data_IF_658472487572
#
_entry.id   IF_658472487572
#
_cell.length_a   1.000
_cell.length_b   1.000
_cell.length_c   1.000
_cell.angle_alpha   90.00
_cell.angle_beta   90.00
_cell.angle_gamma   90.00
#
_symmetry.space_group_name_H-M   'P 1'
#
loop_
_entity.id
_entity.type
_entity.pdbx_description
1 polymer ?
#
# COMPACT_ATOMS: atom_id res chain seq x y z
N UNK A 1 -34.38 2.95 -10.75
CA UNK A 1 -33.11 2.86 -11.16
C UNK A 1 -32.51 1.56 -9.98
N UNK A 2 -31.65 0.68 -10.56
CA UNK A 2 -31.44 -0.22 -9.42
C UNK A 2 -30.45 -0.08 -8.67
N UNK A 3 -30.61 -0.15 -7.18
CA UNK A 3 -29.73 -0.04 -5.90
C UNK A 3 -29.36 -1.51 -5.78
N UNK A 4 -28.33 -1.61 -6.63
CA UNK A 4 -27.00 -2.51 -6.36
C UNK A 4 -26.10 -2.01 -6.14
N UNK A 5 -25.46 -0.62 -4.97
CA UNK A 5 -24.18 -0.93 -4.78
C UNK A 5 -23.89 -1.87 -3.77
N UNK A 6 -23.60 -2.72 -4.56
CA UNK A 6 -22.98 -4.13 -4.03
C UNK A 6 -21.53 -3.52 -3.39
N UNK A 7 -21.34 -3.52 -2.21
CA UNK A 7 -20.28 -3.32 -1.47
C UNK A 7 -19.21 -4.42 -1.83
N UNK A 8 -18.47 -3.86 -3.11
CA UNK A 8 -17.34 -4.43 -3.68
C UNK A 8 -16.29 -4.55 -2.13
N UNK A 9 -15.88 -5.68 -1.96
CA UNK A 9 -14.39 -6.08 -1.36
C UNK A 9 -13.25 -4.96 -2.04
N UNK A 10 -13.00 -4.01 -1.44
CA UNK A 10 -12.07 -3.37 -2.57
C UNK A 10 -10.32 -3.38 -1.56
N UNK A 11 -9.77 -3.65 -2.13
CA UNK A 11 -8.18 -3.45 -1.23
C UNK A 11 -7.69 -2.40 -2.52
N UNK A 12 -7.02 -1.73 -1.40
CA UNK A 12 -5.94 -0.68 -2.07
C UNK A 12 -4.79 -1.15 -2.29
N UNK A 13 -4.35 -0.89 -3.08
CA UNK A 13 -2.48 -1.22 -3.43
C UNK A 13 -1.53 0.10 -3.67
N UNK A 14 -0.76 0.32 -2.68
CA UNK A 14 0.04 1.44 -2.81
C UNK A 14 1.19 1.06 -3.22
N UNK A 15 1.88 1.47 -4.35
CA UNK A 15 3.30 0.99 -4.81
C UNK A 15 4.20 2.13 -5.99
N UNK A 16 5.33 2.03 -5.91
CA UNK A 16 5.63 2.94 -6.97
C UNK A 16 5.64 2.36 -8.31
N UNK A 17 4.81 3.10 -9.03
CA UNK A 17 4.13 2.85 -10.30
C UNK A 17 5.95 2.92 -11.38
N UNK A 18 6.69 3.35 -10.94
CA UNK A 18 8.03 3.72 -11.96
C UNK A 18 8.54 2.91 -11.63
N UNK A 19 8.40 1.68 -10.44
CA UNK A 19 9.54 0.03 -10.01
C UNK A 19 8.95 -0.82 -11.27
N UNK A 20 9.68 -0.62 -11.82
CA UNK A 20 9.77 -2.04 -12.48
C UNK A 20 10.11 -3.46 -12.12
N UNK A 21 10.75 -3.74 -10.93
CA UNK A 21 11.17 -4.59 -10.03
C UNK A 21 9.77 -5.75 -9.14
N UNK A 22 8.77 -4.19 -9.11
CA UNK A 22 7.43 -4.70 -8.24
C UNK A 22 6.51 -5.43 -9.41
N UNK A 23 6.83 -4.53 -10.97
CA UNK A 23 5.41 -3.92 -11.47
C UNK A 23 4.73 -5.91 -12.05
N UNK A 24 5.84 -7.04 -11.83
CA UNK A 24 5.75 -8.18 -12.31
C UNK A 24 4.60 -8.81 -10.85
N UNK A 25 5.33 -8.52 -9.59
CA UNK A 25 4.73 -8.73 -8.21
C UNK A 25 3.30 -8.28 -8.05
N UNK A 26 3.01 -6.52 -8.28
CA UNK A 26 1.62 -6.05 -8.41
C UNK A 26 0.56 -7.09 -9.35
N UNK A 27 1.28 -7.14 -10.44
CA UNK A 27 0.27 -7.85 -11.38
C UNK A 27 -0.50 -9.52 -10.86
N UNK A 28 0.68 -10.01 -10.15
CA UNK A 28 0.45 -11.53 -9.96
C UNK A 28 -0.46 -10.94 -8.61
N UNK A 29 -0.05 -10.46 -7.63
CA UNK A 29 -1.49 -9.67 -6.74
C UNK A 29 -3.04 -9.49 -7.56
N UNK A 30 -2.52 -8.39 -7.88
CA UNK A 30 -3.97 -8.01 -8.72
C UNK A 30 -4.63 -9.00 -9.34
N UNK A 31 -4.22 -10.10 -9.99
CA UNK A 31 -4.98 -11.44 -10.65
C UNK A 31 -5.60 -12.41 -9.64
N UNK A 32 -4.29 -12.72 -8.54
CA UNK A 32 -4.91 -13.33 -7.36
C UNK A 32 -5.97 -13.07 -6.63
N UNK A 33 -6.19 -11.30 -6.38
CA UNK A 33 -7.13 -10.94 -5.96
C UNK A 33 -8.58 -10.75 -6.45
N UNK A 34 -8.73 -10.72 -8.24
CA UNK A 34 -9.57 -10.33 -8.71
C UNK A 34 -10.20 -12.18 -8.86
N UNK A 35 -9.35 -13.08 -9.06
CA UNK A 35 -9.94 -14.93 -8.91
C UNK A 35 -10.49 -14.82 -7.72
N UNK A 36 -10.49 -14.14 -6.59
CA UNK A 36 -11.09 -14.22 -5.21
C UNK A 36 -12.20 -13.58 -5.28
N UNK A 37 -13.09 -13.03 -6.40
CA UNK A 37 -14.10 -12.03 -6.57
C UNK A 37 -13.47 -10.54 -5.33
N UNK A 38 -11.86 -10.12 -5.29
CA UNK A 38 -12.02 -9.13 -4.65
C UNK A 38 -11.72 -7.84 -5.54
N UNK A 39 -11.75 -6.42 -5.32
CA UNK A 39 -11.60 -5.60 -6.36
C UNK A 39 -10.51 -5.01 -6.12
N UNK A 40 -9.90 -4.16 -6.94
CA UNK A 40 -8.05 -3.54 -6.40
C UNK A 40 -8.44 -2.50 -6.74
N UNK A 41 -8.25 -1.08 -6.26
CA UNK A 41 -7.93 0.49 -6.17
C UNK A 41 -6.26 -0.07 -6.22
N UNK A 42 -5.65 1.10 -6.69
CA UNK A 42 -4.36 1.75 -6.92
C UNK A 42 -4.00 2.85 -7.20
N UNK A 43 -2.77 3.52 -7.58
CA UNK A 43 -2.22 4.85 -7.79
C UNK A 43 -2.45 5.20 -9.32
N UNK A 44 -2.95 4.06 -9.79
CA UNK A 44 -2.58 3.52 -11.36
C UNK A 44 -5.00 4.45 -11.86
N UNK A 45 -5.61 4.08 -10.62
CA UNK A 45 -7.09 4.00 -10.73
C UNK A 45 -7.38 5.91 -10.80
N UNK A 46 -6.44 6.55 -10.71
CA UNK A 46 -6.70 8.27 -10.97
C UNK A 46 -7.45 8.70 -9.77
N UNK A 47 -8.14 7.85 -8.90
CA UNK A 47 -8.41 8.24 -7.25
C UNK A 47 -7.20 9.04 -6.41
N UNK A 48 -6.98 10.37 -6.78
CA UNK A 48 -5.95 11.39 -5.79
C UNK A 48 -6.75 10.94 -4.18
N UNK A 49 -6.09 11.08 -3.19
CA UNK A 49 -6.37 11.00 -1.88
C UNK A 49 -7.49 11.61 -1.36
N UNK A 50 -8.80 11.32 -1.92
CA UNK A 50 -10.07 11.58 -1.80
C UNK A 50 -10.68 10.94 -0.26
N UNK A 51 -10.76 11.52 1.00
CA UNK A 51 -11.03 10.84 1.92
C UNK A 51 -12.08 10.23 2.12
N UNK A 52 -13.54 10.94 1.30
CA UNK A 52 -14.40 10.06 1.20
C UNK A 52 -14.51 8.37 0.18
N UNK A 53 -13.88 8.68 -0.53
CA UNK A 53 -13.63 7.31 -1.26
C UNK A 53 -12.60 5.97 -0.60
N UNK A 54 -11.36 6.59 0.45
CA UNK A 54 -10.76 5.92 0.94
C UNK A 54 -11.28 5.32 2.57
N UNK A 55 -12.21 5.87 2.31
CA UNK A 55 -12.89 5.67 4.23
C UNK A 55 -14.00 3.96 3.73
N UNK A 56 -14.18 3.98 2.69
CA UNK A 56 -14.74 2.91 2.07
C UNK A 56 -13.74 1.28 1.47
N UNK A 57 -12.80 1.78 2.25
CA UNK A 57 -11.53 0.98 1.97
C UNK A 57 -10.96 0.41 3.13
N UNK A 58 -11.39 -1.34 3.32
CA UNK A 58 -10.95 -1.59 4.90
C UNK A 58 -9.54 -2.37 5.35
N UNK A 59 -9.12 -2.38 3.50
CA UNK A 59 -7.37 -2.77 3.30
C UNK A 59 -6.29 -2.39 2.99
N UNK A 60 -5.45 -1.89 3.25
CA UNK A 60 -4.50 -1.21 2.32
C UNK A 60 -3.31 -2.15 2.68
N UNK A 61 -2.55 -2.74 1.26
CA UNK A 61 -1.34 -3.07 1.08
C UNK A 61 -0.57 -2.29 0.60
N UNK A 62 0.47 -2.27 1.44
CA UNK A 62 1.91 -0.90 1.30
C UNK A 62 2.80 -1.83 0.34
N UNK A 63 3.13 -2.29 -0.85
CA UNK A 63 4.20 -2.56 -1.46
C UNK A 63 5.40 -2.02 -1.28
N UNK A 64 6.75 -2.21 -0.44
CA UNK A 64 7.56 -1.49 -0.54
C UNK A 64 8.77 -2.20 -1.56
N UNK A 65 9.51 -1.28 -1.97
CA UNK A 65 10.77 -1.61 -3.01
C UNK A 65 11.94 -0.79 -3.05
N UNK A 66 12.89 -1.24 -3.60
CA UNK A 66 14.34 -0.12 -4.00
C UNK A 66 13.89 1.18 -3.98
N UNK A 67 13.74 1.84 -4.96
CA UNK A 67 13.82 3.72 -4.92
C UNK A 67 12.35 4.25 -4.14
N UNK A 68 11.62 3.22 -3.78
CA UNK A 68 10.25 3.81 -2.57
C UNK A 68 11.70 4.43 -1.28
N UNK A 69 12.32 3.61 -0.74
CA UNK A 69 13.24 3.62 -0.21
C UNK A 69 14.42 5.18 0.22
N UNK A 70 14.26 5.72 -1.12
CA UNK A 70 15.22 6.83 -1.66
C UNK A 70 14.28 8.16 -2.05
N UNK A 71 13.05 8.15 -2.41
CA UNK A 71 12.56 9.29 -3.07
C UNK A 71 11.68 10.05 -1.82
N UNK A 72 11.85 11.22 -1.47
CA UNK A 72 11.08 12.25 -0.72
C UNK A 72 9.60 11.59 -0.86
N UNK A 73 9.57 11.72 -2.80
CA UNK A 73 7.92 12.00 -2.86
C UNK A 73 7.54 10.92 -2.02
N UNK A 74 8.42 9.67 -2.54
CA UNK A 74 7.49 8.17 -2.14
C UNK A 74 7.01 8.43 -0.86
N UNK A 75 8.29 8.63 0.16
CA UNK A 75 8.19 8.73 1.58
C UNK A 75 6.55 9.78 2.17
N UNK A 76 6.41 10.67 1.08
CA UNK A 76 5.66 11.24 1.84
C UNK A 76 3.75 11.50 1.26
N UNK A 77 4.09 10.78 -0.04
CA UNK A 77 3.08 9.54 -0.07
C UNK A 77 2.53 8.51 1.12
N UNK A 78 3.23 7.69 1.28
CA UNK A 78 3.41 7.13 2.49
C UNK A 78 2.98 7.53 3.48
N UNK A 79 3.81 8.69 4.42
CA UNK A 79 3.18 9.92 5.68
C UNK A 79 1.43 10.23 5.07
N UNK A 80 1.31 10.81 4.36
CA UNK A 80 -0.27 11.04 4.03
C UNK A 80 -0.97 9.85 3.82
N UNK A 81 -0.87 8.65 3.86
CA UNK A 81 -1.66 7.52 3.67
C UNK A 81 -1.66 7.08 5.11
N UNK A 82 -0.16 6.93 5.91
CA UNK A 82 -0.44 6.10 7.09
C UNK A 82 -0.91 7.43 8.35
N UNK A 83 -1.03 8.82 7.95
CA UNK A 83 -1.71 9.83 8.39
C UNK A 83 -3.46 9.60 8.12
N UNK A 84 -3.73 9.19 6.61
CA UNK A 84 -4.95 9.10 6.43
C UNK A 84 -5.80 7.75 7.20
N UNK A 85 -5.33 6.95 7.45
CA UNK A 85 -5.15 5.81 7.70
C UNK A 85 -5.22 5.49 9.60
N UNK A 86 -4.72 6.66 10.53
CA UNK A 86 -4.77 6.82 11.95
C UNK A 86 -6.06 7.20 11.77
N UNK A 87 -7.25 7.89 11.09
CA UNK A 87 -8.18 8.22 11.85
C UNK A 87 -9.49 7.63 11.21
N UNK A 88 -8.91 6.63 10.50
CA UNK A 88 -10.01 5.15 10.04
C UNK A 88 -9.84 3.96 11.03
N UNK A 89 -10.70 3.46 11.03
CA UNK A 89 -10.86 1.70 11.36
C UNK A 89 -10.65 0.83 10.04
N UNK A 90 -9.18 0.94 9.67
CA UNK A 90 -8.51 0.24 8.22
C UNK A 90 -7.47 -0.54 8.57
N UNK A 91 -7.16 -1.51 7.94
CA UNK A 91 -6.14 -2.63 8.58
C UNK A 91 -4.98 -2.30 7.30
N UNK A 92 -3.71 -2.38 7.48
CA UNK A 92 -2.40 -2.05 6.78
C UNK A 92 -1.96 -2.63 6.69
N UNK A 93 -1.42 -3.73 5.53
CA UNK A 93 -0.28 -4.44 5.72
C UNK A 93 0.69 -4.62 4.72
N UNK A 94 2.19 -4.14 5.23
CA UNK A 94 3.37 -3.78 4.66
C UNK A 94 3.89 -5.16 3.89
N UNK A 95 4.04 -4.99 2.39
CA UNK A 95 4.65 -6.10 1.59
C UNK A 95 6.54 -5.75 1.38
N UNK A 96 6.98 -6.53 1.65
CA UNK A 96 8.42 -6.17 1.67
C UNK A 96 8.85 -6.77 0.44
N UNK A 97 9.27 -6.45 -0.58
CA UNK A 97 9.39 -7.32 -1.78
C UNK A 97 10.95 -7.71 -2.19
N UNK A 98 10.93 -9.41 -2.33
CA UNK A 98 12.62 -9.71 -2.38
C UNK A 98 13.53 -9.29 -2.81
N UNK A 99 13.50 -8.03 -4.12
CA UNK A 99 14.61 -7.33 -4.28
C UNK A 99 15.33 -6.86 -3.08
N UNK A 100 14.64 -5.91 -2.00
CA UNK A 100 15.31 -5.32 -0.79
C UNK A 100 15.80 -6.66 0.30
N UNK A 101 15.15 -7.83 0.23
CA UNK A 101 15.58 -8.55 1.37
C UNK A 101 16.66 -9.74 0.67
N UNK A 102 17.29 -9.97 -0.54
CA UNK A 102 18.56 -10.65 -0.52
C UNK A 102 19.34 -9.71 -0.99
N UNK A 103 19.17 -8.13 -0.85
CA UNK A 103 20.86 -7.12 -0.81
C UNK A 103 20.62 -6.45 0.76
N UNK A 104 19.67 -6.71 1.39
CA UNK A 104 19.79 -5.74 2.61
C UNK A 104 20.13 -7.23 4.12
N UNK A 105 21.28 -6.83 4.68
CA UNK A 105 21.26 -7.81 6.00
C UNK A 105 20.44 -7.58 7.06
N UNK A 106 19.92 -8.75 7.33
CA UNK A 106 18.78 -8.30 8.43
C UNK A 106 18.88 -7.22 9.44
N UNK A 107 20.29 -6.88 9.79
CA UNK A 107 20.31 -5.86 10.50
C UNK A 107 19.46 -4.38 9.97
N UNK A 108 19.77 -4.27 8.77
CA UNK A 108 19.34 -3.05 7.81
C UNK A 108 17.55 -3.50 7.53
N UNK A 109 17.31 -4.45 7.42
CA UNK A 109 15.42 -4.93 7.23
C UNK A 109 15.04 -4.46 8.46
N UNK A 110 15.66 -4.88 9.48
CA UNK A 110 15.20 -4.39 10.95
C UNK A 110 15.38 -3.43 11.57
N UNK A 111 16.57 -1.92 11.00
CA UNK A 111 16.45 -1.10 11.12
C UNK A 111 14.98 -0.37 10.61
N UNK A 112 14.67 -0.41 9.35
CA UNK A 112 13.82 0.36 8.54
C UNK A 112 12.22 -0.46 8.58
N UNK A 113 12.07 -1.54 9.66
CA UNK A 113 11.00 -2.25 9.83
C UNK A 113 10.65 -1.04 11.52
N UNK A 114 11.54 -1.40 12.27
CA UNK A 114 11.71 -0.18 13.03
C UNK A 114 11.41 1.19 13.18
N UNK A 115 11.84 1.70 12.07
CA UNK A 115 11.56 3.16 11.57
C UNK A 115 10.34 2.87 11.25
N UNK A 116 9.90 2.20 10.29
CA UNK A 116 8.28 1.97 10.19
C UNK A 116 7.54 1.76 11.35
N UNK A 117 7.85 1.48 12.25
CA UNK A 117 7.05 1.27 13.16
C UNK A 117 6.83 2.27 14.07
N UNK A 118 8.11 3.46 14.45
CA UNK A 118 8.12 4.49 14.81
C UNK A 118 7.28 5.40 13.87
N UNK A 119 7.50 5.62 12.66
CA UNK A 119 6.63 6.36 11.83
C UNK A 119 5.20 6.23 12.47
N UNK A 120 4.15 5.29 13.06
CA UNK A 120 3.14 4.47 12.80
C UNK A 120 3.03 4.73 14.51
N UNK A 121 3.96 4.50 14.76
CA UNK A 121 3.56 4.75 16.71
C UNK A 121 4.04 6.68 16.77
N UNK A 122 4.83 7.13 16.24
CA UNK A 122 4.26 8.91 16.13
C UNK A 122 3.44 9.59 15.40
N UNK A 123 2.56 8.23 14.54
CA UNK A 123 1.10 9.43 14.10
C UNK A 123 0.44 8.53 14.78
N UNK A 124 0.52 7.84 16.29
CA UNK A 124 -0.21 6.86 17.56
C UNK A 124 -0.47 8.21 18.19
#
# INVERSE_FOLDING_TARGET
MNNNDEIKQTVYISFNINDSDVSSFIRYLVAALHREGIDVASEKSGHDLNKGWFSRIKLFVVVFSKPCTYSVACLEKLVKLLEFLREEDNVVVPVFNDAMAKQMDRRNFLERLRHWESLILQIR
#
